data_IF_109803615041
#
_entry.id   IF_109803615041
#
_cell.length_a   1.000
_cell.length_b   1.000
_cell.length_c   1.000
_cell.angle_alpha   90.00
_cell.angle_beta   90.00
_cell.angle_gamma   90.00
#
_symmetry.space_group_name_H-M   'P 1'
#
loop_
_entity.id
_entity.type
_entity.pdbx_description
1 polymer ?
#
# COMPACT_ATOMS: atom_id res chain seq x y z
N UNK A 1 3.25 -62.24 41.11
CA UNK A 1 4.22 -60.48 41.05
C UNK A 1 3.99 -60.07 39.64
N UNK A 2 3.49 -58.84 39.36
CA UNK A 2 3.39 -58.27 38.19
C UNK A 2 4.12 -56.74 38.78
N UNK A 3 4.69 -56.89 37.18
CA UNK A 3 6.16 -55.47 37.24
C UNK A 3 6.13 -55.41 35.73
N UNK A 4 5.19 -54.13 35.56
CA UNK A 4 4.77 -53.65 34.08
C UNK A 4 5.46 -52.51 34.15
N UNK A 5 6.78 -52.29 33.34
CA UNK A 5 7.51 -51.67 32.97
C UNK A 5 7.16 -50.84 31.98
N UNK A 6 6.44 -49.53 32.00
CA UNK A 6 6.18 -48.33 30.80
C UNK A 6 7.37 -47.76 30.41
N UNK A 7 7.93 -48.44 29.41
CA UNK A 7 8.90 -47.32 28.60
C UNK A 7 8.64 -45.86 28.32
N UNK A 8 8.64 -44.96 29.15
CA UNK A 8 7.93 -43.43 28.97
C UNK A 8 8.85 -42.59 27.85
N UNK A 9 8.46 -42.73 26.37
CA UNK A 9 9.37 -42.16 25.17
C UNK A 9 8.96 -40.91 25.93
N UNK A 10 10.03 -39.80 26.24
CA UNK A 10 10.11 -38.70 26.17
C UNK A 10 10.50 -37.93 25.01
N UNK A 11 9.85 -38.05 24.45
CA UNK A 11 9.68 -36.69 23.17
C UNK A 11 9.95 -35.48 23.67
N UNK A 12 11.37 -35.23 23.23
CA UNK A 12 12.04 -34.16 23.39
C UNK A 12 11.53 -33.07 22.42
N UNK A 13 10.91 -32.16 23.04
CA UNK A 13 10.11 -31.01 22.32
C UNK A 13 11.30 -30.14 22.00
N UNK A 14 11.68 -30.22 21.14
CA UNK A 14 13.01 -29.64 20.49
C UNK A 14 12.29 -28.26 20.11
N UNK A 15 12.00 -27.67 20.85
CA UNK A 15 11.37 -26.49 20.41
C UNK A 15 12.58 -25.54 19.57
N UNK A 16 12.71 -25.53 18.75
CA UNK A 16 13.27 -24.44 17.85
C UNK A 16 12.89 -23.28 17.75
N UNK A 17 13.62 -23.09 18.84
CA UNK A 17 13.34 -21.11 19.06
C UNK A 17 14.27 -20.47 18.24
N UNK A 18 13.03 -20.85 16.43
CA UNK A 18 14.13 -19.61 15.53
C UNK A 18 13.89 -17.94 16.44
N UNK A 19 15.08 -17.77 16.55
CA UNK A 19 14.98 -16.28 16.91
C UNK A 19 14.44 -15.27 15.89
N UNK A 20 13.30 -14.58 16.11
CA UNK A 20 13.27 -13.67 14.74
C UNK A 20 13.98 -12.57 14.91
N UNK A 21 14.94 -13.12 14.11
CA UNK A 21 15.86 -11.65 13.88
C UNK A 21 15.40 -11.32 12.17
N UNK A 22 14.64 -9.94 13.13
CA UNK A 22 14.56 -9.03 11.94
C UNK A 22 15.76 -8.43 11.50
N UNK A 23 16.44 -8.55 10.68
CA UNK A 23 17.20 -7.89 9.81
C UNK A 23 17.28 -6.34 10.27
N UNK A 24 18.88 -5.32 11.26
CA UNK A 24 18.71 -4.12 10.97
C UNK A 24 19.54 -3.84 9.74
N UNK A 25 19.24 -2.59 9.59
CA UNK A 25 19.63 -2.10 8.29
C UNK A 25 19.84 -0.54 8.48
N UNK A 26 21.16 -0.83 9.00
CA UNK A 26 22.12 0.39 9.91
C UNK A 26 22.59 1.44 8.92
N UNK A 27 21.81 2.66 9.23
CA UNK A 27 21.98 3.73 7.68
C UNK A 27 23.01 4.97 8.81
N UNK A 28 23.86 5.04 8.20
CA UNK A 28 25.01 6.73 8.64
C UNK A 28 24.28 7.71 7.84
N UNK A 29 23.41 9.03 8.50
CA UNK A 29 22.82 9.89 7.88
C UNK A 29 24.02 10.87 7.72
N UNK A 30 25.07 11.05 8.43
CA UNK A 30 26.20 11.98 8.20
C UNK A 30 27.20 11.23 7.33
N UNK A 31 26.57 10.67 6.79
CA UNK A 31 27.92 9.93 5.46
C UNK A 31 27.49 10.38 4.46
N UNK A 32 28.12 11.08 3.75
CA UNK A 32 27.73 11.93 2.21
C UNK A 32 28.46 11.40 1.01
N UNK A 33 28.22 9.99 0.63
CA UNK A 33 28.41 9.34 -0.45
C UNK A 33 28.25 9.76 -1.60
N UNK A 34 29.65 10.01 -2.84
CA UNK A 34 29.58 10.47 -4.11
C UNK A 34 28.45 9.49 -4.57
N UNK A 35 27.45 8.89 -5.48
CA UNK A 35 26.42 7.67 -5.24
C UNK A 35 26.27 8.45 -6.85
N UNK A 36 26.71 7.89 -8.31
CA UNK A 36 26.18 7.99 -9.04
C UNK A 36 24.63 7.90 -9.53
N UNK A 37 23.82 8.54 -10.13
CA UNK A 37 22.45 7.80 -10.83
C UNK A 37 22.57 6.07 -11.37
N UNK A 38 23.37 5.85 -12.02
CA UNK A 38 23.62 4.65 -13.12
C UNK A 38 24.36 3.85 -12.05
N UNK A 39 24.56 4.28 -10.59
CA UNK A 39 24.24 2.75 -9.52
C UNK A 39 23.65 2.47 -9.22
N UNK A 40 22.25 3.14 -9.39
CA UNK A 40 21.22 2.94 -8.79
C UNK A 40 19.69 2.20 -10.24
N UNK A 41 20.15 2.85 -11.55
CA UNK A 41 19.62 2.70 -12.43
C UNK A 41 20.12 2.19 -14.01
N UNK A 42 19.72 1.16 -14.34
CA UNK A 42 20.12 0.43 -15.47
C UNK A 42 19.78 1.20 -16.75
N UNK A 43 18.97 2.05 -16.80
CA UNK A 43 18.54 2.69 -17.77
C UNK A 43 17.42 4.44 -17.02
N UNK A 44 17.62 5.21 -17.73
CA UNK A 44 16.76 6.83 -17.52
C UNK A 44 16.33 6.61 -19.12
N UNK A 45 14.91 7.21 -19.11
CA UNK A 45 14.06 7.28 -20.29
C UNK A 45 13.10 8.55 -19.62
N UNK A 46 12.62 9.35 -20.79
CA UNK A 46 11.57 10.56 -20.87
C UNK A 46 10.54 10.25 -21.70
N UNK A 47 9.50 9.84 -21.34
CA UNK A 47 7.88 9.27 -22.24
C UNK A 47 7.45 10.68 -21.81
N UNK A 48 7.27 11.60 -22.98
CA UNK A 48 6.37 12.68 -23.24
C UNK A 48 4.71 12.20 -23.43
N UNK A 49 3.86 12.48 -22.64
CA UNK A 49 2.81 11.82 -22.93
C UNK A 49 1.81 13.09 -24.11
N UNK A 50 0.86 12.39 -25.14
CA UNK A 50 0.21 13.20 -25.83
C UNK A 50 -0.93 14.16 -25.03
N UNK A 51 -0.85 15.47 -25.61
CA UNK A 51 -1.37 16.49 -25.15
C UNK A 51 -2.38 17.47 -26.11
N UNK A 52 -3.45 16.99 -26.30
CA UNK A 52 -4.45 17.03 -26.72
C UNK A 52 -5.38 17.43 -26.24
N UNK A 53 -6.68 17.87 -26.71
CA UNK A 53 -8.14 18.12 -26.04
C UNK A 53 -8.39 17.28 -25.28
N UNK A 54 -8.38 15.83 -25.93
CA UNK A 54 -8.97 14.84 -25.00
C UNK A 54 -7.88 13.86 -23.79
N UNK A 55 -7.08 14.26 -23.68
CA UNK A 55 -5.51 13.99 -23.19
C UNK A 55 -5.04 14.62 -22.10
N UNK A 56 -5.65 16.17 -21.85
CA UNK A 56 -5.32 16.96 -21.23
C UNK A 56 -5.86 16.89 -19.64
N UNK A 57 -4.35 17.23 -18.49
CA UNK A 57 -5.13 16.74 -17.30
C UNK A 57 -4.53 17.62 -16.60
N UNK A 58 -5.04 18.35 -15.30
CA UNK A 58 -4.50 19.47 -14.43
C UNK A 58 -3.58 18.91 -13.03
N UNK A 59 -3.92 18.21 -12.46
CA UNK A 59 -2.92 17.42 -11.34
C UNK A 59 -3.11 16.04 -11.15
N UNK A 60 -2.09 15.55 -11.75
CA UNK A 60 -0.92 14.88 -11.61
C UNK A 60 -1.14 14.02 -10.53
N UNK A 61 -2.02 12.95 -9.95
CA UNK A 61 -1.84 12.44 -7.90
C UNK A 61 -1.08 11.20 -8.37
N UNK A 62 -1.02 10.41 -9.19
CA UNK A 62 -0.38 9.12 -9.38
C UNK A 62 -0.59 8.65 -11.44
N UNK A 63 1.11 8.22 -11.02
CA UNK A 63 1.39 7.32 -12.36
C UNK A 63 1.74 6.34 -12.30
N UNK A 64 1.22 5.22 -12.81
CA UNK A 64 1.23 3.48 -12.59
C UNK A 64 1.29 2.93 -14.36
N UNK A 65 2.83 2.85 -14.57
CA UNK A 65 3.42 1.82 -15.11
C UNK A 65 2.86 0.45 -15.34
N UNK A 66 2.24 -0.30 -16.55
CA UNK A 66 2.01 -1.69 -16.21
C UNK A 66 1.73 -1.88 -17.86
N UNK A 67 2.61 -3.11 -17.80
CA UNK A 67 1.99 -3.97 -19.06
C UNK A 67 2.97 -3.20 -20.25
N UNK A 68 3.63 -2.55 -20.73
CA UNK A 68 3.87 -1.16 -21.58
C UNK A 68 2.85 -0.24 -21.89
N UNK A 69 2.25 0.64 -20.58
CA UNK A 69 1.27 1.19 -20.98
C UNK A 69 1.74 2.29 -19.43
N UNK A 70 0.85 3.63 -19.47
CA UNK A 70 0.93 4.54 -17.99
C UNK A 70 -0.36 4.58 -18.22
N UNK A 71 -0.78 4.37 -16.39
CA UNK A 71 -2.27 4.67 -15.75
C UNK A 71 -2.18 5.73 -15.13
N UNK A 72 -2.44 7.28 -15.98
CA UNK A 72 -2.24 8.58 -15.28
C UNK A 72 -3.81 8.95 -14.25
N UNK A 73 -3.47 9.12 -13.01
CA UNK A 73 -4.72 9.62 -12.52
C UNK A 73 -4.37 11.36 -12.35
N UNK A 74 -5.36 12.11 -12.41
CA UNK A 74 -5.73 13.49 -12.20
C UNK A 74 -6.70 12.90 -11.74
N UNK A 75 -6.32 13.61 -10.18
CA UNK A 75 -7.74 13.90 -8.72
C UNK A 75 -8.44 14.95 -8.88
N UNK A 76 -8.00 15.85 -9.59
CA UNK A 76 -8.70 17.13 -9.35
C UNK A 76 -10.12 16.85 -10.65
N UNK A 77 -9.48 16.15 -11.25
CA UNK A 77 -10.56 15.94 -12.66
C UNK A 77 -11.18 14.50 -12.71
N UNK A 78 -10.78 13.82 -12.01
CA UNK A 78 -11.59 12.45 -11.53
C UNK A 78 -11.11 11.48 -12.51
N UNK A 79 -10.32 11.97 -12.95
CA UNK A 79 -10.39 11.17 -14.74
C UNK A 79 -8.69 10.17 -14.52
N UNK A 80 -8.95 9.06 -14.83
CA UNK A 80 -7.90 8.10 -15.25
C UNK A 80 -7.45 8.02 -16.85
N UNK A 81 -6.59 8.44 -17.27
CA UNK A 81 -5.99 8.25 -18.62
C UNK A 81 -5.02 7.67 -18.88
N UNK A 82 -5.16 6.69 -20.19
CA UNK A 82 -4.25 5.50 -20.55
C UNK A 82 -3.25 5.75 -21.70
N UNK A 83 -2.40 5.99 -21.88
CA UNK A 83 -1.47 5.95 -22.51
C UNK A 83 -0.33 4.64 -22.78
N UNK A 84 0.31 4.80 -24.29
CA UNK A 84 0.81 3.86 -24.49
C UNK A 84 2.55 3.81 -23.70
N UNK A 85 3.32 3.05 -23.82
CA UNK A 85 4.68 2.82 -23.58
C UNK A 85 5.56 4.26 -24.40
N UNK A 86 4.98 4.40 -25.31
CA UNK A 86 5.64 6.03 -26.43
C UNK A 86 4.83 7.23 -25.64
N UNK A 87 4.08 7.24 -24.98
CA UNK A 87 3.19 8.43 -24.91
C UNK A 87 1.84 8.47 -25.24
N UNK A 88 1.76 7.66 -26.53
CA UNK A 88 0.54 7.96 -27.30
C UNK A 88 -1.19 7.87 -26.17
N UNK A 89 -1.82 8.65 -26.66
CA UNK A 89 -2.89 8.39 -25.80
C UNK A 89 -3.91 7.29 -26.43
N UNK A 90 -4.52 6.60 -25.77
CA UNK A 90 -5.37 5.38 -25.61
C UNK A 90 -6.56 5.84 -25.50
N UNK A 91 -6.85 6.07 -24.08
CA UNK A 91 -7.95 6.15 -23.83
C UNK A 91 -8.72 6.86 -22.05
N UNK A 92 -9.18 7.56 -21.48
CA UNK A 92 -9.54 7.46 -20.52
C UNK A 92 -10.60 7.55 -19.63
N UNK A 93 -10.93 7.08 -18.81
CA UNK A 93 -12.14 6.93 -17.40
C UNK A 93 -12.26 8.47 -16.95
N UNK A 94 -13.69 8.51 -17.79
CA UNK A 94 -14.29 9.96 -16.64
C UNK A 94 -16.06 9.38 -16.58
N UNK A 95 -16.43 8.59 -15.65
CA UNK A 95 -17.48 8.25 -15.26
C UNK A 95 -18.18 9.29 -14.12
N UNK A 96 -18.43 10.17 -14.49
CA UNK A 96 -18.50 11.08 -12.87
C UNK A 96 -20.06 10.87 -12.82
N UNK A 97 -20.49 10.31 -11.93
CA UNK A 97 -22.16 10.51 -11.71
C UNK A 97 -22.65 9.20 -10.45
N UNK A 98 -23.53 8.97 -10.23
CA UNK A 98 -24.05 8.07 -9.74
C UNK A 98 -24.61 6.42 -9.79
N UNK A 99 -24.15 6.45 -11.08
CA UNK A 99 -25.13 5.16 -12.15
C UNK A 99 -23.84 4.02 -11.34
N UNK A 100 -23.81 3.02 -12.11
CA UNK A 100 -23.93 1.52 -11.94
C UNK A 100 -22.46 1.26 -12.20
N UNK A 101 -21.78 2.28 -13.52
CA UNK A 101 -20.84 2.50 -13.96
C UNK A 101 -19.85 3.99 -13.31
N UNK A 102 -20.87 4.44 -12.95
CA UNK A 102 -20.13 6.37 -12.59
C UNK A 102 -19.52 6.26 -10.81
N UNK A 103 -19.22 7.25 -10.73
CA UNK A 103 -18.39 7.35 -9.47
C UNK A 103 -18.49 8.80 -8.78
N UNK A 104 -18.60 9.36 -7.99
CA UNK A 104 -18.33 10.84 -7.47
C UNK A 104 -17.51 11.29 -7.08
N UNK A 105 -16.43 10.49 -6.83
CA UNK A 105 -15.33 10.85 -6.25
C UNK A 105 -14.14 9.72 -6.54
N UNK A 106 -12.85 9.69 -6.31
CA UNK A 106 -11.95 8.71 -6.47
C UNK A 106 -11.21 8.94 -5.05
N UNK A 107 -10.56 8.36 -4.51
CA UNK A 107 -9.33 8.31 -3.56
C UNK A 107 -8.47 8.04 -3.79
N UNK A 108 -8.27 6.57 -4.62
CA UNK A 108 -6.97 6.08 -5.24
C UNK A 108 -6.96 5.28 -5.84
N UNK A 109 -6.27 5.03 -7.22
CA UNK A 109 -6.31 3.84 -8.07
C UNK A 109 -5.60 3.26 -7.97
N UNK A 110 -5.46 1.77 -8.07
CA UNK A 110 -4.32 1.04 -8.41
C UNK A 110 -4.97 -0.52 -9.48
N UNK A 111 -3.64 -0.82 -9.84
CA UNK A 111 -3.26 -1.58 -10.97
C UNK A 111 -3.72 -3.55 -9.70
N UNK A 112 -4.25 -3.80 -10.31
CA UNK A 112 -4.41 -5.52 -9.61
C UNK A 112 -3.54 -6.06 -10.34
N UNK A 113 -2.62 -6.43 -10.67
CA UNK A 113 -1.47 -7.17 -11.17
C UNK A 113 -1.94 -8.74 -11.10
N UNK A 114 -2.58 -9.25 -10.10
CA UNK A 114 -2.83 -10.67 -10.23
C UNK A 114 -4.08 -11.03 -11.06
N UNK A 115 -4.98 -9.79 -10.85
CA UNK A 115 -6.27 -10.27 -12.39
C UNK A 115 -6.09 -9.63 -13.31
N UNK A 116 -5.17 -8.52 -13.57
CA UNK A 116 -5.10 -7.51 -14.44
C UNK A 116 -6.36 -6.86 -14.70
N UNK A 117 -6.28 -6.25 -13.83
CA UNK A 117 -7.56 -5.27 -13.27
C UNK A 117 -7.07 -3.76 -12.73
N UNK A 118 -7.54 -2.68 -13.61
CA UNK A 118 -7.33 -1.27 -12.94
C UNK A 118 -8.50 -1.10 -11.48
N UNK A 119 -8.28 -0.95 -10.50
CA UNK A 119 -9.05 -0.87 -8.98
C UNK A 119 -9.66 1.36 -8.86
N UNK A 120 -10.31 1.56 -9.19
CA UNK A 120 -11.22 2.68 -8.49
C UNK A 120 -11.64 2.86 -7.31
N UNK A 121 -10.67 3.50 -6.10
CA UNK A 121 -11.33 3.22 -4.57
C UNK A 121 -12.20 4.44 -4.58
N UNK A 122 -13.42 4.62 -4.77
CA UNK A 122 -14.53 5.34 -3.70
C UNK A 122 -14.74 5.24 -2.27
N UNK A 123 -14.12 6.39 -1.36
CA UNK A 123 -13.57 5.90 -0.04
C UNK A 123 -14.55 5.62 0.73
N UNK A 124 -15.91 5.89 0.68
CA UNK A 124 -17.19 5.79 1.64
C UNK A 124 -18.25 4.53 1.10
N UNK A 125 -17.39 3.56 0.26
CA UNK A 125 -17.64 1.93 0.05
C UNK A 125 -18.06 1.58 -0.98
N UNK A 126 -17.34 1.54 -1.97
CA UNK A 126 -17.23 0.65 -2.91
C UNK A 126 -15.77 0.64 -3.51
N UNK A 127 -15.39 -0.46 -4.85
CA UNK A 127 -14.54 -0.11 -5.34
C UNK A 127 -14.87 -0.57 -7.21
N UNK A 128 -14.96 0.53 -8.09
CA UNK A 128 -15.06 0.13 -9.56
C UNK A 128 -13.94 -0.55 -9.77
N UNK A 129 -14.32 -1.56 -10.63
CA UNK A 129 -13.48 -2.52 -11.26
C UNK A 129 -13.62 -2.55 -13.12
N UNK A 130 -12.29 -2.45 -13.47
CA UNK A 130 -12.29 -2.11 -15.11
C UNK A 130 -11.20 -2.84 -15.66
N UNK A 131 -11.39 -3.54 -16.59
CA UNK A 131 -9.97 -4.32 -17.61
C UNK A 131 -9.14 -3.41 -17.70
N UNK A 132 -7.64 -3.77 -18.85
CA UNK A 132 -6.60 -3.03 -18.94
C UNK A 132 -6.94 -1.67 -20.00
N UNK A 133 -8.14 -2.26 -20.75
CA UNK A 133 -8.90 -1.79 -21.92
C UNK A 133 -9.66 0.14 -21.37
N UNK A 134 -9.80 -0.39 -20.13
CA UNK A 134 -10.88 0.78 -19.54
C UNK A 134 -12.22 0.52 -19.65
N UNK A 135 -12.47 -0.47 -20.08
CA UNK A 135 -13.97 -1.31 -19.89
C UNK A 135 -14.52 -1.63 -18.46
N UNK A 136 -15.51 -1.12 -18.16
CA UNK A 136 -16.57 -1.74 -16.66
C UNK A 136 -16.86 -2.84 -16.45
N UNK A 137 -15.95 -3.75 -15.75
CA UNK A 137 -16.13 -5.12 -15.32
C UNK A 137 -17.17 -4.90 -13.78
N UNK A 138 -17.12 -4.52 -13.38
CA UNK A 138 -18.13 -4.63 -11.68
C UNK A 138 -17.91 -3.05 -10.70
N UNK A 139 -18.94 -3.06 -9.47
CA UNK A 139 -19.19 -1.97 -8.94
C UNK A 139 -18.98 -2.95 -7.16
N UNK A 140 -18.58 -3.10 -6.80
CA UNK A 140 -17.89 -3.89 -5.30
C UNK A 140 -18.18 -2.96 -4.28
N UNK A 141 -19.46 -3.18 -3.47
CA UNK A 141 -19.53 -2.52 -2.15
C UNK A 141 -18.60 -3.07 -1.28
N UNK A 142 -17.84 -2.10 -0.49
CA UNK A 142 -17.79 -2.38 0.66
C UNK A 142 -18.14 -2.55 2.06
N UNK A 143 -17.81 -3.12 2.93
CA UNK A 143 -18.35 -3.38 4.19
C UNK A 143 -18.39 -1.83 5.05
N UNK A 144 -19.56 -1.46 5.59
CA UNK A 144 -19.98 -0.30 6.07
C UNK A 144 -18.91 0.47 7.23
N UNK A 145 -18.58 -1.00 8.20
CA UNK A 145 -17.63 -1.03 9.26
C UNK A 145 -16.78 -0.44 9.51
N UNK A 146 -16.22 0.08 8.19
CA UNK A 146 -15.25 0.87 7.79
C UNK A 146 -15.73 2.58 7.29
N UNK A 147 -15.44 3.40 7.92
CA UNK A 147 -16.02 5.00 7.33
C UNK A 147 -15.37 5.36 6.38
N UNK A 148 -13.88 5.22 5.84
CA UNK A 148 -13.03 5.53 5.01
C UNK A 148 -12.33 4.64 4.89
N UNK A 149 -12.22 4.62 3.51
CA UNK A 149 -11.04 3.85 2.72
C UNK A 149 -10.19 4.61 1.98
N UNK A 150 -8.89 4.78 1.95
CA UNK A 150 -7.86 5.69 1.72
C UNK A 150 -6.77 5.08 0.53
N UNK A 151 -6.11 3.98 0.75
CA UNK A 151 -5.69 3.43 -0.47
C UNK A 151 -5.60 1.71 -0.65
N UNK A 152 -6.03 1.46 -1.89
CA UNK A 152 -6.37 0.32 -2.34
C UNK A 152 -5.16 -1.18 -2.52
N UNK A 153 -4.73 -1.91 -2.15
CA UNK A 153 -3.45 -2.95 -2.76
C UNK A 153 -4.32 -4.94 -2.92
N UNK A 154 -3.96 -4.73 -4.12
CA UNK A 154 -3.95 -6.56 -4.34
C UNK A 154 -2.56 -7.59 -3.59
N UNK A 155 -3.19 -7.97 -2.47
CA UNK A 155 -2.20 -9.02 -2.44
C UNK A 155 -1.94 -10.66 -2.49
N UNK A 156 -3.38 -10.88 -3.38
CA UNK A 156 -3.03 -11.70 -4.11
C UNK A 156 -4.70 -11.78 -4.62
N UNK A 157 -4.90 -12.50 -5.75
CA UNK A 157 -6.36 -12.78 -6.34
C UNK A 157 -7.12 -12.74 -5.70
N UNK A 158 -7.10 -13.52 -4.42
CA UNK A 158 -8.59 -13.40 -3.88
C UNK A 158 -8.82 -12.74 -2.32
N UNK A 159 -7.70 -11.57 -2.20
CA UNK A 159 -7.53 -10.49 -1.37
C UNK A 159 -7.17 -9.51 -1.44
N UNK A 160 -7.72 -8.38 -1.25
CA UNK A 160 -7.44 -6.95 -1.10
C UNK A 160 -6.89 -6.52 0.14
N UNK A 161 -5.33 -5.53 0.21
CA UNK A 161 -5.56 -4.60 1.56
C UNK A 161 -5.96 -3.61 1.57
N UNK A 162 -6.68 -2.66 2.40
CA UNK A 162 -7.09 -1.51 2.53
C UNK A 162 -6.33 -0.61 3.44
N UNK A 163 -5.75 0.57 2.94
CA UNK A 163 -5.57 1.50 4.21
C UNK A 163 -6.51 2.52 4.41
N UNK A 164 -6.27 2.60 5.85
CA UNK A 164 -7.77 3.47 6.37
C UNK A 164 -7.39 4.07 7.66
N UNK A 165 -7.50 5.30 7.82
CA UNK A 165 -7.24 6.20 9.12
C UNK A 165 -8.59 6.40 10.17
N UNK A 166 -9.32 5.59 10.28
CA UNK A 166 -9.92 5.25 10.86
C UNK A 166 -9.12 4.19 11.95
N UNK A 167 -10.29 3.67 13.17
CA UNK A 167 -10.01 2.70 13.80
C UNK A 167 -9.02 1.27 13.69
N UNK A 168 -8.58 1.08 12.79
CA UNK A 168 -7.47 0.34 11.78
C UNK A 168 -6.56 0.97 10.52
N UNK A 169 -5.12 0.90 10.74
CA UNK A 169 -4.82 1.31 9.28
C UNK A 169 -4.88 0.15 8.56
N UNK A 170 -4.87 -1.09 8.66
CA UNK A 170 -4.88 -1.90 7.66
C UNK A 170 -5.93 -2.82 7.85
N UNK A 171 -6.75 -3.37 6.57
CA UNK A 171 -7.67 -4.13 6.88
C UNK A 171 -7.68 -4.53 5.37
N UNK A 172 -7.63 -6.52 5.79
CA UNK A 172 -7.59 -7.29 4.74
C UNK A 172 -9.20 -7.53 4.58
N UNK A 173 -9.12 -7.86 2.85
CA UNK A 173 -10.44 -7.77 2.73
C UNK A 173 -10.81 -9.15 1.76
N UNK A 174 -11.23 -10.00 1.66
CA UNK A 174 -12.00 -11.26 0.95
C UNK A 174 -12.63 -11.09 0.02
N UNK A 175 -12.65 -10.92 -1.81
CA UNK A 175 -12.97 -11.24 -2.73
C UNK A 175 -14.21 -12.27 -2.80
N UNK A 176 -13.46 -13.25 -2.61
CA UNK A 176 -14.58 -14.23 -2.33
C UNK A 176 -15.67 -14.77 -1.00
N UNK A 177 -15.20 -14.37 0.04
CA UNK A 177 -16.45 -14.27 0.93
C UNK A 177 -16.79 -12.87 1.38
N UNK A 178 -16.76 -12.14 0.41
CA UNK A 178 -17.66 -10.53 0.10
C UNK A 178 -17.25 -9.99 1.75
N UNK A 179 -15.87 -10.17 2.64
CA UNK A 179 -16.21 -10.04 4.14
C UNK A 179 -14.25 -9.51 4.68
N UNK A 180 -14.44 -8.46 5.46
CA UNK A 180 -13.11 -8.16 6.20
C UNK A 180 -12.89 -9.51 6.86
N UNK A 181 -11.14 -10.47 6.40
CA UNK A 181 -10.55 -11.10 6.97
C UNK A 181 -9.77 -10.99 8.17
N UNK A 182 -9.53 -9.84 8.01
CA UNK A 182 -8.25 -8.78 9.46
C UNK A 182 -7.87 -7.34 9.28
N UNK A 183 -7.87 -7.25 10.41
CA UNK A 183 -7.61 -5.89 11.05
C UNK A 183 -6.28 -5.78 11.77
N UNK A 184 -5.72 -5.06 11.16
CA UNK A 184 -4.57 -4.40 11.78
C UNK A 184 -3.92 -2.93 12.33
N UNK A 185 -2.64 -2.65 12.66
CA UNK A 185 -2.16 -1.73 12.99
C UNK A 185 -3.71 -0.58 13.50
N UNK A 186 -3.82 -1.29 14.81
CA UNK A 186 -4.55 -0.21 15.31
C UNK A 186 -4.27 1.43 15.80
N UNK A 187 -5.50 2.32 15.66
CA UNK A 187 -4.88 3.54 15.37
C UNK A 187 -4.62 3.69 17.01
N UNK A 188 -5.26 3.45 17.98
CA UNK A 188 -4.65 3.57 19.46
C UNK A 188 -3.42 2.69 20.34
N UNK A 189 -2.89 1.93 18.74
CA UNK A 189 -1.12 1.46 19.27
C UNK A 189 -0.48 2.55 18.49
N UNK A 190 -0.77 3.09 16.94
CA UNK A 190 -0.11 4.50 17.09
C UNK A 190 -0.45 5.86 16.94
N UNK A 191 -1.27 6.18 18.13
CA UNK A 191 -1.82 7.44 17.91
C UNK A 191 -1.40 8.71 17.39
N UNK A 192 -0.49 8.83 17.36
CA UNK A 192 0.61 9.75 16.78
C UNK A 192 1.30 9.93 15.74
N UNK A 193 -0.30 8.97 14.41
CA UNK A 193 0.70 9.08 13.24
C UNK A 193 -0.42 9.13 12.05
N UNK A 194 -0.18 10.39 11.32
CA UNK A 194 -1.24 10.07 10.06
C UNK A 194 -0.92 9.49 8.99
N UNK A 195 -1.16 8.72 8.28
CA UNK A 195 -1.06 8.18 7.02
C UNK A 195 -0.62 8.88 6.19
N UNK A 196 0.72 8.58 5.74
CA UNK A 196 1.07 9.21 4.87
C UNK A 196 1.13 8.16 3.63
N UNK A 197 0.28 8.79 2.35
CA UNK A 197 0.44 8.18 1.14
C UNK A 197 1.59 7.93 0.74
N UNK A 198 1.62 6.52 0.62
CA UNK A 198 2.99 6.05 -0.24
C UNK A 198 3.59 5.18 1.11
N UNK A 199 3.20 5.27 1.93
CA UNK A 199 3.61 4.56 3.42
C UNK A 199 3.79 2.80 2.67
N UNK A 200 3.56 2.93 1.69
CA UNK A 200 3.11 1.33 1.20
C UNK A 200 3.78 1.26 0.04
N UNK A 201 4.83 0.11 -0.26
CA UNK A 201 5.45 -0.24 -1.67
C UNK A 201 5.15 -1.54 -1.88
N UNK A 202 5.41 -2.03 -2.98
CA UNK A 202 5.91 -3.69 -3.64
C UNK A 202 6.98 -3.86 -3.91
N UNK A 203 7.22 -4.67 -3.61
CA UNK A 203 8.59 -5.44 -3.82
C UNK A 203 8.38 -7.26 -4.09
N UNK A 204 9.31 -7.42 -5.07
CA UNK A 204 8.81 -9.05 -5.38
C UNK A 204 7.69 -9.63 -5.28
N UNK A 205 6.45 -9.12 -5.54
CA UNK A 205 4.67 -9.41 -5.27
C UNK A 205 4.55 -9.83 -4.28
N UNK A 206 5.42 -9.03 -3.20
CA UNK A 206 4.74 -9.01 -1.64
C UNK A 206 4.53 -7.14 -1.11
N UNK A 207 3.74 -6.56 -0.27
CA UNK A 207 3.26 -5.34 -0.01
C UNK A 207 4.35 -5.15 1.31
N UNK A 208 4.64 -4.16 1.24
CA UNK A 208 5.41 -3.31 2.62
C UNK A 208 4.86 -2.25 2.76
N UNK A 209 4.72 -2.34 4.10
CA UNK A 209 4.69 -1.19 4.97
C UNK A 209 5.95 -0.42 5.94
N UNK A 210 5.69 0.77 5.80
CA UNK A 210 6.82 1.72 6.14
C UNK A 210 6.50 2.39 7.14
N UNK A 211 6.71 1.80 8.59
CA UNK A 211 6.39 2.42 9.65
C UNK A 211 7.66 3.63 10.14
N UNK A 212 8.24 4.06 8.93
CA UNK A 212 9.26 5.13 9.16
C UNK A 212 8.50 6.71 9.85
N UNK A 213 9.42 6.42 10.93
CA UNK A 213 8.80 8.17 11.59
C UNK A 213 7.86 7.78 13.03
N UNK A 214 7.68 6.13 13.33
CA UNK A 214 7.33 5.42 14.66
C UNK A 214 8.29 4.35 15.06
N UNK A 215 8.67 3.49 14.85
CA UNK A 215 9.52 2.12 15.18
C UNK A 215 10.73 2.08 14.10
N UNK A 216 10.54 2.33 13.01
CA UNK A 216 11.65 2.22 11.79
C UNK A 216 11.30 0.65 11.28
N UNK A 217 10.53 -0.11 12.26
CA UNK A 217 10.15 -1.17 11.08
C UNK A 217 9.69 -1.31 9.63
N UNK A 218 9.78 -2.35 8.54
CA UNK A 218 9.10 -2.50 7.72
C UNK A 218 8.55 -3.42 7.76
N UNK A 219 7.13 -3.82 7.47
CA UNK A 219 6.43 -4.68 7.99
C UNK A 219 6.04 -5.03 6.78
N UNK A 220 5.86 -6.88 6.09
CA UNK A 220 5.39 -7.23 5.42
C UNK A 220 3.91 -7.66 5.53
N UNK A 221 3.26 -6.59 4.42
CA UNK A 221 1.75 -7.09 4.77
C UNK A 221 0.92 -8.29 3.72
N UNK A 222 1.71 -8.54 3.09
CA UNK A 222 1.37 -9.90 2.00
C UNK A 222 1.21 -10.89 3.36
N UNK A 223 1.78 -10.54 4.06
CA UNK A 223 1.75 -12.08 5.03
C UNK A 223 2.14 -11.52 6.64
N UNK A 224 0.45 -11.09 6.74
CA UNK A 224 0.02 -10.43 8.22
C UNK A 224 0.42 -10.72 9.23
N UNK A 225 1.01 -12.42 9.28
CA UNK A 225 1.09 -13.25 10.86
C UNK A 225 2.66 -13.05 10.60
N UNK A 226 3.49 -12.42 9.98
CA UNK A 226 4.52 -12.70 9.94
C UNK A 226 5.01 -11.01 9.59
N UNK A 227 5.45 -9.80 10.95
CA UNK A 227 4.89 -8.65 10.62
C UNK A 227 6.27 -7.77 10.78
N UNK A 228 7.07 -7.99 10.79
CA UNK A 228 8.95 -7.12 10.50
C UNK A 228 9.22 -8.00 10.11
N UNK A 229 9.53 -7.43 8.36
CA UNK A 229 10.86 -7.49 7.09
C UNK A 229 12.28 -7.02 7.71
N UNK A 230 12.21 -6.13 8.21
CA UNK A 230 13.55 -5.46 8.79
C UNK A 230 13.13 -4.11 9.24
N UNK A 231 14.03 -3.30 9.93
CA UNK A 231 14.31 -2.46 10.60
C UNK A 231 15.25 -1.22 10.08
N UNK A 232 14.73 -0.10 10.20
CA UNK A 232 15.97 1.33 9.92
C UNK A 232 16.15 1.56 10.99
N UNK A 233 17.84 1.36 10.91
CA UNK A 233 18.62 1.79 12.29
C UNK A 233 19.46 3.12 11.68
N UNK A 234 19.11 4.19 12.24
CA UNK A 234 19.79 5.89 12.25
C UNK A 234 20.51 5.92 13.39
N UNK A 235 21.20 5.17 13.72
CA UNK A 235 21.49 5.56 15.42
C UNK A 235 21.02 6.25 16.28
N UNK A 236 21.96 7.74 16.55
CA UNK A 236 21.34 8.29 17.50
C UNK A 236 19.90 9.15 16.74
N UNK A 237 19.88 9.06 15.62
CA UNK A 237 18.88 9.91 14.38
C UNK A 237 17.35 9.03 14.54
N UNK A 238 17.33 7.95 15.17
CA UNK A 238 16.24 7.10 15.29
C UNK A 238 15.17 8.21 15.64
N UNK A 239 13.66 7.49 15.34
CA UNK A 239 12.84 8.26 15.64
C UNK A 239 12.49 7.65 17.61
N UNK A 240 11.78 8.72 18.15
CA UNK A 240 11.71 8.62 19.56
C UNK A 240 10.25 9.28 19.84
N UNK A 241 9.50 8.28 20.53
CA UNK A 241 8.49 9.39 21.10
C UNK A 241 8.17 10.65 21.08
N UNK A 242 9.05 11.13 22.01
CA UNK A 242 10.00 12.65 22.25
C UNK A 242 10.24 13.08 21.26
N UNK A 243 10.75 12.90 20.30
CA UNK A 243 10.72 13.49 18.80
C UNK A 243 9.74 14.10 18.11
N UNK A 244 8.81 12.72 17.96
CA UNK A 244 7.81 12.67 17.07
C UNK A 244 6.83 13.70 17.86
N UNK A 245 6.43 13.32 19.08
CA UNK A 245 5.84 14.93 19.58
C UNK A 245 6.16 15.70 19.39
N UNK A 246 7.20 16.17 19.68
CA UNK A 246 7.59 17.66 19.60
C UNK A 246 7.78 18.16 18.09
N UNK A 247 7.73 17.04 17.10
CA UNK A 247 7.67 17.41 15.87
C UNK A 247 6.05 17.90 15.62
N UNK A 248 4.93 17.16 15.86
CA UNK A 248 3.41 17.17 15.96
C UNK A 248 3.02 18.71 16.76
N UNK A 249 3.61 18.80 17.57
CA UNK A 249 3.36 20.40 18.25
C UNK A 249 4.15 21.45 17.53
N UNK A 250 5.03 21.60 16.96
CA UNK A 250 5.49 22.40 15.76
C UNK A 250 4.58 22.90 14.85
N UNK A 251 3.75 21.80 13.95
CA UNK A 251 2.90 21.65 13.45
C UNK A 251 1.95 22.32 13.56
N UNK A 252 1.25 22.11 15.11
CA UNK A 252 -0.07 22.56 15.10
C UNK A 252 -0.26 23.99 15.45
N UNK A 253 1.13 24.64 15.71
CA UNK A 253 1.51 25.78 16.20
C UNK A 253 1.51 26.57 14.83
N UNK A 254 2.97 25.78 13.96
CA UNK A 254 2.78 26.94 12.56
C UNK A 254 1.17 26.54 11.44
N UNK A 255 0.02 26.11 11.99
CA UNK A 255 -1.44 25.73 11.27
C UNK A 255 -2.22 27.21 12.01
N UNK A 256 -1.38 27.56 13.14
CA UNK A 256 -2.40 28.98 13.71
C UNK A 256 -1.76 29.75 12.77
#
# INVERSE_FOLDING_TARGET
MRKLYILMFFLGIVSCNIKEGSSSISVDLDQSDKVSIFDLADSISIVQFETTNESLFKYISKVIPYKNRFYVFDKLSLTVFCFDSTGKFLFKINKKGRGPEEYEYVEDIYIDNFNDQLLLLVPWGYVLIFDLEGNFISKKKLPKEVLSYNEVFAVNRDTLLFLSSNEYRAIYYSRKNDSIINKCLGVDEMPEIELTKGSVYKYNDSLYFSSAGFDNNVLNMSHPKRRVAYNWDFGINNFTKKRIRNGMESKSKARK
#
